data_IF_254841637825
#
_entry.id   IF_254841637825
#
_cell.length_a   1.000
_cell.length_b   1.000
_cell.length_c   1.000
_cell.angle_alpha   90.00
_cell.angle_beta   90.00
_cell.angle_gamma   90.00
#
_symmetry.space_group_name_H-M   'P 1'
#
loop_
_entity.id
_entity.type
_entity.pdbx_description
1 polymer ?
#
# COMPACT_ATOMS: atom_id res chain seq x y z
N UNK A 1 24.80 5.11 -13.95
CA UNK A 1 23.70 5.17 -12.97
C UNK A 1 23.31 3.83 -12.78
N UNK A 2 22.84 3.42 -11.36
CA UNK A 2 23.71 1.88 -10.46
C UNK A 2 21.88 1.45 -10.93
N UNK A 3 22.07 0.02 -11.07
CA UNK A 3 20.61 -0.44 -11.85
C UNK A 3 19.63 -0.71 -10.75
N UNK A 4 20.02 -0.69 -9.29
CA UNK A 4 19.34 -1.17 -8.41
C UNK A 4 18.98 0.57 -7.84
N UNK A 5 19.35 1.44 -8.05
CA UNK A 5 18.47 2.67 -7.98
C UNK A 5 17.69 2.68 -9.01
N UNK A 6 18.27 2.90 -10.18
CA UNK A 6 16.68 2.58 -11.08
C UNK A 6 15.83 1.74 -10.63
N UNK A 7 15.85 0.24 -10.04
CA UNK A 7 14.70 0.21 -10.39
C UNK A 7 13.89 0.37 -9.06
N UNK A 8 14.49 0.85 -7.71
CA UNK A 8 14.04 1.41 -6.43
C UNK A 8 13.22 2.38 -6.66
N UNK A 9 13.24 3.61 -7.86
CA UNK A 9 13.13 4.74 -8.13
C UNK A 9 11.75 4.50 -9.13
N UNK A 10 11.63 3.55 -10.06
CA UNK A 10 10.74 3.10 -11.08
C UNK A 10 9.57 2.24 -10.10
N UNK A 11 10.01 1.34 -9.06
CA UNK A 11 9.03 0.70 -8.42
C UNK A 11 8.21 1.59 -7.23
N UNK A 12 8.81 3.21 -6.63
CA UNK A 12 8.28 3.86 -5.97
C UNK A 12 7.52 5.08 -6.75
N UNK A 13 7.80 5.50 -7.73
CA UNK A 13 7.26 6.30 -8.97
C UNK A 13 5.97 5.25 -9.21
N UNK A 14 5.81 3.75 -9.67
CA UNK A 14 4.98 2.91 -9.82
C UNK A 14 3.84 2.99 -8.65
N UNK A 15 4.27 2.88 -7.39
CA UNK A 15 4.02 2.33 -6.15
C UNK A 15 2.72 3.76 -6.25
N UNK A 16 3.48 5.30 -6.15
CA UNK A 16 3.14 6.40 -5.91
C UNK A 16 1.62 6.85 -7.35
N UNK A 17 2.30 6.28 -8.08
CA UNK A 17 1.19 6.60 -9.29
C UNK A 17 -0.36 5.65 -8.57
N UNK A 18 -0.35 4.59 -8.28
CA UNK A 18 -0.67 3.65 -7.99
C UNK A 18 -1.76 4.08 -6.74
N UNK A 19 -1.16 4.60 -6.08
CA UNK A 19 -1.79 5.05 -4.50
C UNK A 19 -2.51 6.78 -5.00
N UNK A 20 -2.27 7.48 -6.11
CA UNK A 20 -2.95 8.36 -6.58
C UNK A 20 -2.57 9.56 -5.43
N UNK A 21 -3.87 10.23 -4.46
CA UNK A 21 -3.19 11.42 -3.56
C UNK A 21 -2.87 10.66 -1.93
N UNK A 22 -2.95 9.31 -1.94
CA UNK A 22 -2.85 9.13 -0.43
C UNK A 22 -1.38 9.22 -0.04
N UNK A 23 -0.80 9.32 1.43
CA UNK A 23 0.53 9.45 1.73
C UNK A 23 1.23 7.62 1.06
N UNK A 24 2.37 7.90 1.31
CA UNK A 24 3.10 7.09 0.91
C UNK A 24 3.47 6.99 2.44
N UNK A 25 3.44 5.67 3.21
CA UNK A 25 4.40 5.51 3.97
C UNK A 25 5.66 4.78 3.80
N UNK A 26 6.43 5.38 3.70
CA UNK A 26 7.87 5.32 3.10
C UNK A 26 8.63 3.75 4.10
N UNK A 27 8.36 3.55 5.36
CA UNK A 27 9.07 2.56 6.32
C UNK A 27 7.50 1.25 5.40
N UNK A 28 6.75 1.37 5.06
CA UNK A 28 5.68 0.14 4.72
C UNK A 28 6.30 0.06 3.60
N UNK A 29 6.89 1.24 2.58
CA UNK A 29 7.81 1.06 1.23
C UNK A 29 8.52 0.17 1.29
N UNK A 30 9.71 0.39 1.64
CA UNK A 30 10.92 0.27 2.10
C UNK A 30 10.74 -1.76 2.36
N UNK A 31 9.97 -1.83 3.54
CA UNK A 31 9.78 -3.32 3.67
C UNK A 31 9.41 -4.18 2.44
N UNK A 32 8.50 -3.86 1.79
CA UNK A 32 7.37 -4.26 0.61
C UNK A 32 8.61 -4.15 -0.62
N UNK A 33 9.25 -3.55 -0.77
CA UNK A 33 10.85 -3.13 -1.33
C UNK A 33 11.71 -4.57 -1.20
N UNK A 34 12.05 -4.71 -0.13
CA UNK A 34 13.06 -5.76 0.68
C UNK A 34 12.27 -7.14 0.51
N UNK A 35 11.00 -7.11 0.51
CA UNK A 35 10.19 -8.63 0.76
C UNK A 35 9.89 -8.77 -1.01
N UNK A 36 10.87 -7.98 -2.35
CA UNK A 36 10.37 -8.39 -3.30
C UNK A 36 8.77 -7.84 -3.96
N UNK A 37 7.91 -7.26 -3.10
CA UNK A 37 6.85 -7.43 -3.43
C UNK A 37 6.03 -6.72 -4.75
N UNK A 38 5.39 -6.64 -5.44
CA UNK A 38 5.12 -5.69 -6.58
C UNK A 38 4.13 -4.62 -6.08
N UNK A 39 4.54 -3.52 -6.72
CA UNK A 39 3.99 -2.21 -6.83
C UNK A 39 2.57 -2.09 -6.81
N UNK A 40 1.76 -3.22 -7.28
CA UNK A 40 0.35 -3.47 -6.85
C UNK A 40 0.05 -3.56 -5.34
N UNK A 41 1.06 -4.35 -4.98
CA UNK A 41 0.67 -5.08 -3.69
C UNK A 41 0.77 -4.43 -2.59
N UNK A 42 2.43 -3.56 -2.53
CA UNK A 42 2.34 -1.97 -2.15
C UNK A 42 1.39 -1.31 -1.85
N UNK A 43 1.40 -1.19 -3.11
CA UNK A 43 -0.46 -0.01 -2.88
C UNK A 43 -1.39 -0.15 -2.18
N UNK A 44 -1.99 -1.72 -2.39
CA UNK A 44 -2.78 -2.06 -1.73
C UNK A 44 -2.45 -2.35 -0.43
N UNK A 45 -1.75 -2.96 0.22
CA UNK A 45 -1.20 -2.47 1.49
C UNK A 45 -1.31 -1.48 2.15
N UNK A 46 -0.85 -0.06 1.64
CA UNK A 46 -0.79 1.06 2.32
C UNK A 46 -2.24 1.84 2.11
N UNK A 47 -3.42 1.33 1.40
CA UNK A 47 -4.91 0.98 1.40
C UNK A 47 -5.52 0.82 2.10
N UNK A 48 -5.28 -0.64 2.88
CA UNK A 48 -5.64 -1.58 3.27
C UNK A 48 -5.20 -1.26 4.77
N UNK A 49 -4.31 -0.45 5.32
CA UNK A 49 -3.87 -0.03 6.38
C UNK A 49 -4.72 1.17 7.16
N UNK A 50 -5.82 1.85 5.87
CA UNK A 50 -6.43 2.89 6.46
C UNK A 50 -7.87 2.50 6.77
N UNK A 51 -8.21 0.69 5.64
CA UNK A 51 -9.04 0.84 6.19
C UNK A 51 -9.62 -0.57 6.57
N UNK A 52 -8.48 -1.61 7.44
CA UNK A 52 -8.71 -1.91 8.53
C UNK A 52 -10.01 -1.82 9.87
N UNK A 53 -11.25 -1.99 9.09
CA UNK A 53 -11.88 -1.79 10.16
C UNK A 53 -11.75 -3.29 11.43
N UNK A 54 -10.80 -2.66 11.94
CA UNK A 54 -10.54 -3.28 13.60
C UNK A 54 -11.87 -3.42 14.71
N UNK A 55 -13.20 -3.70 14.14
CA UNK A 55 -14.11 -3.77 15.21
C UNK A 55 -14.86 -5.25 14.89
N UNK A 56 -15.43 -5.79 15.43
CA UNK A 56 -16.24 -6.81 15.91
C UNK A 56 -16.94 -7.05 14.10
N UNK A 57 -17.25 -8.29 13.57
CA UNK A 57 -17.58 -8.69 12.69
C UNK A 57 -19.43 -8.05 12.35
N UNK A 58 -19.88 -8.44 13.96
CA UNK A 58 -21.07 -7.53 13.81
C UNK A 58 -21.46 -6.03 13.37
N UNK A 59 -20.90 -5.37 13.79
CA UNK A 59 -20.81 -3.65 14.04
C UNK A 59 -20.62 -3.32 11.98
N UNK A 60 -19.50 -3.89 10.95
CA UNK A 60 -19.56 -4.28 9.71
C UNK A 60 -21.06 -4.61 9.30
N UNK A 61 -21.62 -5.58 9.55
CA UNK A 61 -22.77 -5.96 9.24
C UNK A 61 -23.98 -4.86 9.57
N UNK A 62 -24.04 -4.54 10.73
CA UNK A 62 -25.06 -3.54 11.16
C UNK A 62 -24.73 -2.46 10.21
N UNK A 63 -23.43 -1.57 10.11
CA UNK A 63 -23.32 -0.40 9.35
C UNK A 63 -23.65 -0.51 7.74
N UNK A 64 -23.83 -1.92 7.33
CA UNK A 64 -24.03 -1.35 6.01
C UNK A 64 -25.50 -2.80 5.81
N UNK A 65 -26.38 -2.42 6.89
CA UNK A 65 -28.10 -2.69 6.56
C UNK A 65 -28.21 -1.55 5.75
N UNK A 66 -29.03 -2.39 4.18
CA UNK A 66 -29.87 -1.39 3.50
C UNK A 66 -31.15 -1.97 3.92
#
# INVERSE_FOLDING_TARGET
MDKDLLARKLYSERVSALLGDHEINEELLNEMWENKASPSEAARAMMDGQNEFAGPAWLSRYLNRR
#
